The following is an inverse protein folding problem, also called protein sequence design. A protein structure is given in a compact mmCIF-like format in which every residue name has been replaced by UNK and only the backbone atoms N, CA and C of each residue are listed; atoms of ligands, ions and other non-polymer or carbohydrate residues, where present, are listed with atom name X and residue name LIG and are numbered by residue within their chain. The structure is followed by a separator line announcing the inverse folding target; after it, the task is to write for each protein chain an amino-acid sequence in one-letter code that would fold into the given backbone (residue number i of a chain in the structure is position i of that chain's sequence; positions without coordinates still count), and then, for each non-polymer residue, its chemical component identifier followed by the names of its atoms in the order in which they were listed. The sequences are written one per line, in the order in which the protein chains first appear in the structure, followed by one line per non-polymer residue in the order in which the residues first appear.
data_IF_606757881612
#
_entry.id   IF_606757881612
#
_cell.length_a   1.000
_cell.length_b   1.000
_cell.length_c   1.000
_cell.angle_alpha   90.00
_cell.angle_beta   90.00
_cell.angle_gamma   90.00
#
_symmetry.space_group_name_H-M   'P 1'
#
loop_
_entity.id
_entity.type
_entity.pdbx_description
1 polymer ?
#
# COMPACT_ATOMS: atom_id res chain seq x y z
N UNK A 1 -49.66 -7.18 60.00
CA UNK A 1 -49.77 -8.20 59.27
C UNK A 1 -48.89 -8.08 58.23
N UNK A 2 -47.93 -8.99 57.55
CA UNK A 2 -46.73 -8.69 56.26
C UNK A 2 -47.33 -9.64 55.57
N UNK A 3 -47.72 -9.21 54.29
CA UNK A 3 -48.81 -10.14 52.88
C UNK A 3 -47.57 -10.87 52.64
N UNK A 4 -47.35 -12.30 52.35
CA UNK A 4 -46.39 -13.10 51.97
C UNK A 4 -46.63 -13.25 50.55
N UNK A 5 -45.73 -12.99 49.48
CA UNK A 5 -45.47 -12.65 48.39
C UNK A 5 -45.55 -14.11 47.82
N UNK A 6 -46.67 -14.11 46.92
CA UNK A 6 -47.12 -15.63 46.41
C UNK A 6 -45.67 -16.07 44.53
N UNK A 7 -45.24 -16.95 44.93
CA UNK A 7 -43.88 -17.68 44.28
C UNK A 7 -44.98 -17.45 42.75
N UNK A 8 -44.95 -16.48 41.88
CA UNK A 8 -45.02 -16.95 40.25
C UNK A 8 -44.41 -17.89 39.69
N UNK A 9 -45.17 -19.45 39.23
CA UNK A 9 -45.34 -20.22 39.03
C UNK A 9 -44.42 -19.67 37.22
N UNK A 10 -43.39 -20.15 37.16
CA UNK A 10 -42.38 -19.43 36.22
C UNK A 10 -43.12 -21.64 35.48
N UNK A 11 -43.72 -20.94 34.03
CA UNK A 11 -44.18 -21.17 33.13
C UNK A 11 -43.11 -22.17 32.11
N UNK A 12 -43.45 -23.05 31.99
CA UNK A 12 -42.59 -24.39 31.88
C UNK A 12 -42.04 -24.28 29.81
N UNK A 13 -40.99 -23.82 29.58
CA UNK A 13 -40.08 -23.11 28.40
C UNK A 13 -40.31 -24.85 28.11
N UNK A 14 -41.04 -25.09 26.52
CA UNK A 14 -40.50 -25.95 25.85
C UNK A 14 -39.53 -25.99 24.89
N UNK A 15 -38.25 -26.47 24.70
CA UNK A 15 -36.79 -26.49 24.00
C UNK A 15 -37.48 -27.10 22.57
N UNK A 16 -38.13 -27.12 21.80
CA UNK A 16 -38.13 -27.65 20.57
C UNK A 16 -37.10 -27.61 19.27
N UNK A 17 -36.67 -28.29 18.89
CA UNK A 17 -35.37 -28.24 17.65
C UNK A 17 -35.97 -28.35 16.59
N UNK A 18 -35.74 -27.64 15.65
CA UNK A 18 -36.08 -27.98 14.16
C UNK A 18 -34.97 -29.20 13.36
N UNK A 19 -35.74 -30.06 13.95
CA UNK A 19 -34.98 -31.22 12.56
C UNK A 19 -34.46 -31.05 11.62
N UNK A 20 -34.65 -30.13 11.26
CA UNK A 20 -33.52 -29.51 9.81
C UNK A 20 -32.33 -29.08 10.01
N UNK A 21 -32.58 -27.60 10.81
CA UNK A 21 -31.25 -26.93 12.08
C UNK A 21 -30.43 -28.17 12.77
N UNK A 22 -31.40 -29.26 13.55
CA UNK A 22 -30.23 -30.71 14.14
C UNK A 22 -29.91 -31.48 13.39
N UNK A 23 -30.44 -31.40 12.45
CA UNK A 23 -29.35 -32.39 10.79
C UNK A 23 -28.40 -31.91 10.27
N UNK A 24 -28.67 -30.38 10.61
CA UNK A 24 -27.50 -29.56 9.52
C UNK A 24 -26.41 -29.29 10.63
N UNK A 25 -27.15 -29.04 12.18
CA UNK A 25 -26.09 -29.07 12.84
C UNK A 25 -25.46 -30.41 13.42
N UNK A 26 -25.92 -31.53 13.43
CA UNK A 26 -25.04 -33.06 13.32
C UNK A 26 -24.35 -33.35 12.29
N UNK A 27 -24.62 -33.35 11.44
CA UNK A 27 -23.90 -33.50 9.68
C UNK A 27 -22.95 -32.71 9.53
N UNK A 28 -23.19 -30.91 9.67
CA UNK A 28 -22.15 -29.95 9.55
C UNK A 28 -21.08 -29.95 10.01
N UNK A 29 -20.63 -31.10 10.66
CA UNK A 29 -18.84 -31.01 11.11
C UNK A 29 -17.75 -30.18 10.17
N UNK A 30 -18.00 -31.35 9.07
CA UNK A 30 -17.05 -31.31 8.10
C UNK A 30 -17.15 -29.16 7.72
N UNK A 31 -18.21 -28.23 7.28
CA UNK A 31 -18.62 -26.98 7.39
C UNK A 31 -18.13 -26.89 7.99
N UNK A 32 -18.71 -26.58 9.57
CA UNK A 32 -18.18 -25.85 10.33
C UNK A 32 -16.37 -25.50 10.39
N UNK A 33 -15.74 -27.16 10.32
CA UNK A 33 -14.23 -27.23 10.26
C UNK A 33 -13.75 -26.44 9.36
N UNK A 34 -14.04 -26.31 7.78
CA UNK A 34 -13.65 -25.75 6.87
C UNK A 34 -14.05 -24.16 7.58
N UNK A 35 -14.96 -23.93 7.70
CA UNK A 35 -15.22 -22.36 8.38
C UNK A 35 -14.21 -22.12 9.25
N UNK A 36 -14.05 -22.47 10.38
CA UNK A 36 -13.30 -22.44 11.26
C UNK A 36 -11.25 -21.69 10.60
N UNK A 37 -11.46 -23.03 9.84
CA UNK A 37 -9.98 -23.03 8.86
C UNK A 37 -9.95 -22.00 8.50
N UNK A 38 -11.24 -21.03 7.54
CA UNK A 38 -10.84 -19.87 6.73
C UNK A 38 -11.05 -18.84 7.73
N UNK A 39 -12.04 -18.97 8.93
CA UNK A 39 -11.88 -17.34 9.69
C UNK A 39 -10.35 -17.33 10.38
N UNK A 40 -9.69 -18.15 10.59
CA UNK A 40 -8.46 -18.69 11.30
C UNK A 40 -7.07 -17.90 9.97
N UNK A 41 -7.16 -18.41 9.09
CA UNK A 41 -6.86 -18.39 7.50
C UNK A 41 -6.60 -16.00 7.40
N UNK A 42 -8.14 -15.84 7.17
CA UNK A 42 -8.77 -14.86 7.02
C UNK A 42 -8.10 -13.78 8.21
N UNK A 43 -7.78 -13.60 9.45
CA UNK A 43 -8.03 -13.58 10.53
C UNK A 43 -6.10 -13.00 10.60
N UNK A 44 -5.21 -14.01 9.90
CA UNK A 44 -3.55 -14.38 9.84
C UNK A 44 -3.49 -13.19 8.74
N UNK A 45 -3.91 -13.21 8.13
CA UNK A 45 -4.01 -12.12 6.36
C UNK A 45 -4.75 -10.70 7.00
N UNK A 46 -5.33 -10.61 7.85
CA UNK A 46 -6.09 -9.19 7.87
C UNK A 46 -5.07 -8.41 9.13
N UNK A 47 -4.28 -9.29 9.59
CA UNK A 47 -3.49 -8.80 10.72
C UNK A 47 -2.28 -8.22 9.68
N UNK A 48 -1.82 -9.31 8.78
CA UNK A 48 -0.54 -8.68 8.43
C UNK A 48 -0.83 -8.02 6.96
N UNK A 49 -1.95 -6.97 6.91
CA UNK A 49 -2.54 -6.28 5.94
C UNK A 49 -2.63 -5.12 6.50
N UNK A 50 -3.04 -5.13 8.03
CA UNK A 50 -3.45 -4.06 9.21
C UNK A 50 -1.19 -3.44 9.44
N UNK A 51 -0.40 -4.60 9.81
CA UNK A 51 0.57 -4.15 9.92
C UNK A 51 1.20 -3.70 8.92
N UNK A 52 0.93 -4.58 7.13
CA UNK A 52 1.90 -3.65 6.18
C UNK A 52 1.26 -2.28 6.36
N UNK A 53 0.01 -1.88 6.63
CA UNK A 53 -1.14 -0.49 6.28
C UNK A 53 0.20 0.49 7.16
N UNK A 54 0.12 0.05 7.88
CA UNK A 54 0.80 1.05 9.15
C UNK A 54 2.46 1.25 8.86
N UNK A 55 2.88 0.37 8.05
CA UNK A 55 4.34 0.32 7.72
C UNK A 55 4.68 1.25 6.80
N UNK A 56 3.28 0.77 5.25
CA UNK A 56 3.56 1.89 4.45
C UNK A 56 3.25 3.42 4.87
N UNK A 57 2.49 3.51 5.58
CA UNK A 57 2.21 5.36 6.13
C UNK A 57 3.33 5.71 6.69
N UNK A 58 4.10 4.98 7.64
CA UNK A 58 5.23 5.38 8.24
C UNK A 58 6.39 5.43 6.78
N UNK A 59 6.47 5.18 6.16
CA UNK A 59 7.17 4.77 4.89
C UNK A 59 7.06 6.57 4.14
N UNK A 60 5.88 6.39 3.83
CA UNK A 60 4.90 7.84 3.22
C UNK A 60 5.64 8.99 3.81
N UNK A 61 5.41 8.72 5.48
CA UNK A 61 5.30 10.08 6.06
C UNK A 61 6.77 11.07 5.92
N UNK A 62 7.84 9.52 6.32
CA UNK A 62 9.34 9.81 6.46
C UNK A 62 10.05 10.57 4.42
N UNK A 63 8.85 9.77 3.71
CA UNK A 63 9.23 10.05 2.14
C UNK A 63 8.90 11.36 2.21
N UNK A 64 7.61 11.92 2.59
CA UNK A 64 7.54 13.35 2.61
C UNK A 64 8.15 14.21 3.37
N UNK A 65 8.71 13.91 4.24
CA UNK A 65 9.68 14.66 4.88
C UNK A 65 10.64 14.95 4.66
N UNK A 66 11.30 13.91 3.92
CA UNK A 66 12.54 13.59 2.77
C UNK A 66 12.00 14.91 1.10
N UNK A 67 10.89 14.87 0.80
CA UNK A 67 10.42 16.19 -0.44
C UNK A 67 10.62 17.53 0.19
N UNK A 68 9.78 17.53 1.44
CA UNK A 68 9.38 18.96 1.55
C UNK A 68 10.79 19.22 2.22
N UNK A 69 11.56 18.97 2.69
CA UNK A 69 12.91 19.50 2.97
C UNK A 69 13.81 20.25 1.98
N UNK A 70 13.27 19.39 0.42
CA UNK A 70 14.37 20.01 -0.66
C UNK A 70 12.83 21.18 -1.56
N UNK A 71 11.86 20.99 -1.21
CA UNK A 71 11.00 21.82 -2.10
C UNK A 71 10.53 22.64 -1.52
N UNK A 72 10.82 23.67 -1.55
CA UNK A 72 10.03 25.20 -1.00
C UNK A 72 8.97 25.26 -2.08
N UNK A 73 7.65 26.13 -2.10
CA UNK A 73 6.84 25.61 -2.69
C UNK A 73 7.50 26.76 -3.83
N UNK A 74 7.63 26.44 -4.89
CA UNK A 74 7.78 26.92 -6.52
C UNK A 74 6.74 27.99 -6.32
N UNK A 75 7.27 29.00 -6.45
CA UNK A 75 6.54 30.41 -6.71
C UNK A 75 5.91 29.85 -8.45
N UNK A 76 4.71 30.56 -8.79
CA UNK A 76 3.80 30.00 -9.73
C UNK A 76 4.78 30.45 -10.69
N UNK A 77 5.39 30.02 -11.79
CA UNK A 77 6.46 29.63 -12.88
C UNK A 77 5.67 30.02 -14.25
N UNK A 78 4.45 30.99 -13.70
CA UNK A 78 3.86 31.39 -14.96
C UNK A 78 4.00 32.76 -16.16
N UNK A 79 5.20 32.74 -15.83
CA UNK A 79 5.31 34.32 -16.46
C UNK A 79 7.05 34.49 -17.18
N UNK A 80 7.65 33.82 -17.23
CA UNK A 80 9.21 33.84 -17.26
C UNK A 80 9.91 33.40 -18.55
N UNK A 81 9.34 32.61 -19.39
CA UNK A 81 10.16 31.68 -20.02
C UNK A 81 9.62 31.63 -21.59
N UNK A 82 8.92 32.44 -22.09
CA UNK A 82 8.76 32.77 -23.56
C UNK A 82 8.64 33.90 -23.88
N UNK A 83 9.80 34.32 -24.30
CA UNK A 83 9.57 35.35 -25.39
C UNK A 83 11.51 35.41 -25.97
N UNK A 84 12.09 34.44 -25.86
CA UNK A 84 13.47 34.53 -26.90
C UNK A 84 13.19 34.18 -28.46
N UNK A 85 12.13 34.45 -29.47
CA UNK A 85 12.15 33.97 -30.61
C UNK A 85 13.36 35.17 -31.48
N UNK A 86 14.74 34.46 -31.27
CA UNK A 86 15.12 35.44 -32.46
C UNK A 86 15.45 35.64 -33.91
N UNK A 87 15.10 36.60 -34.50
CA UNK A 87 14.58 37.46 -35.46
C UNK A 87 15.00 36.34 -36.55
N UNK A 88 14.17 36.29 -37.95
CA UNK A 88 14.57 34.94 -38.97
C UNK A 88 15.31 35.77 -39.64
N UNK A 89 16.50 35.23 -40.29
CA UNK A 89 17.55 35.54 -41.38
C UNK A 89 17.49 35.54 -42.45
N UNK A 90 17.11 36.37 -43.25
CA UNK A 90 17.36 36.27 -44.93
C UNK A 90 18.59 36.64 -45.55
N UNK A 91 18.93 35.67 -46.09
CA UNK A 91 20.36 35.89 -46.89
C UNK A 91 20.11 35.87 -48.50
N UNK A 92 19.98 36.98 -49.35
CA UNK A 92 19.76 37.22 -50.76
C UNK A 92 20.91 36.58 -51.37
N UNK A 93 21.02 35.93 -52.20
CA UNK A 93 21.74 34.82 -52.94
C UNK A 93 21.81 35.18 -54.61
N UNK A 94 22.41 35.45 -55.62
CA UNK A 94 22.20 35.92 -56.96
C UNK A 94 21.10 35.11 -57.50
N UNK A 95 20.67 33.57 -57.32
CA UNK A 95 20.03 33.00 -58.06
C UNK A 95 19.33 32.46 -57.46
N UNK A 96 18.81 32.84 -55.92
CA UNK A 96 18.17 32.09 -54.69
C UNK A 96 17.87 33.16 -53.73
N UNK A 97 16.77 33.20 -52.49
CA UNK A 97 16.58 33.71 -51.38
C UNK A 97 16.58 32.76 -50.33
N UNK A 98 17.69 32.91 -49.10
CA UNK A 98 17.66 31.31 -48.03
C UNK A 98 17.08 32.36 -46.58
N UNK A 99 16.25 31.79 -46.31
CA UNK A 99 15.78 32.35 -44.75
C UNK A 99 16.03 31.04 -44.09
N UNK A 100 16.95 31.33 -42.93
CA UNK A 100 17.37 30.52 -41.96
C UNK A 100 16.48 31.24 -40.93
N UNK A 101 15.72 30.04 -39.79
CA UNK A 101 14.97 30.08 -38.79
C UNK A 101 15.55 29.41 -37.62
N UNK A 102 15.74 30.02 -36.51
CA UNK A 102 16.07 28.77 -35.40
C UNK A 102 14.95 28.50 -34.67
N UNK A 103 14.80 26.97 -34.54
CA UNK A 103 13.51 26.61 -34.20
C UNK A 103 14.24 25.42 -33.21
N UNK A 104 13.42 26.36 -31.50
CA UNK A 104 13.64 25.01 -30.73
C UNK A 104 12.87 23.52 -30.60
N UNK A 105 13.55 23.20 -29.92
CA UNK A 105 13.45 21.77 -30.08
C UNK A 105 11.61 21.30 -29.66
N UNK A 106 10.91 22.52 -28.74
CA UNK A 106 9.45 22.36 -28.01
C UNK A 106 9.03 22.78 -29.54
N UNK A 107 9.05 23.79 -30.14
CA UNK A 107 8.53 24.19 -31.31
C UNK A 107 8.55 23.33 -32.81
N UNK A 108 9.66 22.87 -32.64
CA UNK A 108 9.51 21.08 -33.73
C UNK A 108 8.71 20.02 -33.47
N UNK A 109 8.71 19.90 -32.40
CA UNK A 109 7.87 18.47 -31.82
C UNK A 109 6.51 18.61 -31.08
N UNK A 110 6.45 20.19 -31.08
CA UNK A 110 5.43 20.36 -30.39
C UNK A 110 5.11 19.70 -28.57
N UNK A 111 4.71 20.09 -27.75
CA UNK A 111 4.48 19.46 -26.29
C UNK A 111 4.08 18.19 -26.03
N UNK A 112 4.98 17.56 -26.57
CA UNK A 112 4.92 16.06 -27.02
C UNK A 112 6.11 15.46 -25.94
N UNK A 113 6.78 16.27 -24.90
CA UNK A 113 7.71 15.99 -23.97
C UNK A 113 6.84 15.57 -22.61
N UNK A 114 7.57 14.41 -22.24
CA UNK A 114 7.35 13.96 -20.82
C UNK A 114 8.11 15.12 -19.69
N UNK A 115 8.00 16.16 -20.01
CA UNK A 115 8.37 16.56 -19.06
C UNK A 115 10.12 16.99 -19.20
N UNK A 116 10.85 18.65 -18.96
CA UNK A 116 12.33 18.62 -19.45
C UNK A 116 12.41 18.48 -17.96
N UNK A 117 13.38 17.51 -17.09
CA UNK A 117 14.15 17.36 -15.86
C UNK A 117 15.04 18.20 -15.55
N UNK A 118 14.55 19.59 -15.67
CA UNK A 118 15.81 20.61 -15.14
C UNK A 118 15.95 20.16 -13.51
N UNK A 119 16.95 19.92 -13.38
CA UNK A 119 17.79 20.31 -12.24
C UNK A 119 18.15 21.93 -11.81
N UNK A 120 17.66 22.58 -11.26
CA UNK A 120 18.34 23.77 -10.51
C UNK A 120 18.85 23.64 -9.75
N UNK A 121 19.85 23.67 -9.92
CA UNK A 121 21.25 24.09 -8.95
C UNK A 121 20.81 24.68 -7.68
N UNK A 122 19.58 24.67 -7.21
CA UNK A 122 19.19 24.80 -5.93
C UNK A 122 20.19 25.09 -5.10
N UNK A 123 20.64 26.07 -4.13
CA UNK A 123 21.98 26.09 -3.06
C UNK A 123 21.10 25.12 -2.50
N UNK A 124 21.98 24.53 -2.06
CA UNK A 124 21.77 23.20 -0.77
C UNK A 124 22.01 24.01 0.39
N UNK A 125 20.18 24.11 0.82
CA UNK A 125 20.75 24.34 2.49
C UNK A 125 21.16 22.75 3.02
N UNK A 126 22.57 22.83 3.29
CA UNK A 126 22.72 21.52 3.62
C UNK A 126 22.00 20.49 4.53
N UNK A 127 21.00 20.40 4.49
CA UNK A 127 20.49 19.47 5.51
C UNK A 127 21.53 18.52 5.98
N UNK A 128 21.81 18.65 6.86
CA UNK A 128 23.07 17.41 7.50
C UNK A 128 22.78 16.04 6.85
N UNK A 129 23.66 15.48 6.31
CA UNK A 129 24.16 14.80 5.10
C UNK A 129 24.21 13.63 5.81
N UNK A 130 24.04 13.19 7.68
CA UNK A 130 23.69 12.58 8.37
C UNK A 130 21.92 12.46 8.82
N UNK A 131 21.54 13.06 8.61
CA UNK A 131 19.82 13.36 8.79
C UNK A 131 19.28 12.77 7.55
N UNK A 132 19.40 12.97 6.26
CA UNK A 132 19.42 12.70 5.56
C UNK A 132 19.51 11.05 5.18
N UNK A 133 20.63 10.49 5.34
CA UNK A 133 21.11 9.20 5.70
C UNK A 133 20.40 8.55 6.71
N UNK A 134 20.38 9.11 7.96
CA UNK A 134 19.33 8.40 8.68
C UNK A 134 18.00 8.05 8.36
N UNK A 135 17.50 8.89 7.73
CA UNK A 135 16.03 8.55 7.09
C UNK A 135 16.16 7.40 5.77
N UNK A 136 17.22 7.56 5.12
CA UNK A 136 17.41 6.47 4.10
C UNK A 136 17.59 5.14 4.78
N UNK A 137 18.47 4.87 6.27
CA UNK A 137 18.66 3.88 6.66
C UNK A 137 17.22 3.23 7.26
N UNK A 138 16.10 4.13 7.70
CA UNK A 138 14.98 4.02 8.34
C UNK A 138 14.39 3.58 7.35
N UNK A 139 13.80 3.96 6.04
CA UNK A 139 13.13 3.66 5.28
C UNK A 139 13.44 2.02 5.01
N UNK A 140 14.99 1.81 4.67
CA UNK A 140 15.71 0.29 4.75
C UNK A 140 14.95 -0.30 5.89
N UNK A 141 14.53 -0.34 7.03
CA UNK A 141 14.38 -0.79 8.01
C UNK A 141 12.86 -1.06 8.17
N UNK A 142 12.04 -0.04 7.23
CA UNK A 142 10.50 -0.30 7.51
C UNK A 142 10.61 -1.50 6.10
N UNK A 143 10.95 -1.28 4.76
CA UNK A 143 10.88 -2.52 4.27
C UNK A 143 11.44 -3.94 4.47
N UNK A 144 12.24 -3.53 5.19
CA UNK A 144 12.53 -5.44 5.99
C UNK A 144 11.65 -5.90 6.73
N UNK A 145 10.82 -5.08 7.28
CA UNK A 145 10.01 -5.18 8.37
C UNK A 145 8.65 -5.93 7.82
N UNK A 146 8.38 -4.72 6.84
CA UNK A 146 6.90 -5.05 5.88
C UNK A 146 7.43 -6.46 5.16
N UNK A 147 8.46 -6.97 4.70
CA UNK A 147 8.62 -8.44 4.51
C UNK A 147 9.06 -10.19 5.01
N UNK A 148 9.46 -9.22 6.47
CA UNK A 148 9.60 -10.55 7.38
C UNK A 148 7.64 -10.45 7.42
N UNK A 149 6.97 -9.65 7.61
CA UNK A 149 5.91 -9.73 8.17
C UNK A 149 4.98 -10.42 7.23
N UNK A 150 5.19 -10.86 6.24
CA UNK A 150 4.67 -11.51 4.64
C UNK A 150 5.01 -12.67 5.16
N UNK A 151 6.66 -12.89 5.13
CA UNK A 151 6.95 -13.89 5.87
C UNK A 151 6.65 -14.68 7.01
N UNK A 152 6.28 -14.25 8.12
CA UNK A 152 5.92 -14.69 9.35
C UNK A 152 4.23 -15.10 8.94
N UNK A 153 3.26 -14.71 8.28
CA UNK A 153 2.00 -14.59 7.85
C UNK A 153 1.98 -15.97 7.09
N UNK A 154 2.67 -16.23 6.33
CA UNK A 154 3.32 -17.22 4.81
C UNK A 154 3.44 -19.00 5.92
N UNK A 155 4.15 -18.70 7.03
CA UNK A 155 5.59 -19.37 8.07
C UNK A 155 4.13 -20.15 8.94
N UNK A 156 3.09 -19.23 9.19
CA UNK A 156 1.83 -19.61 10.37
C UNK A 156 1.05 -20.17 9.63
N UNK A 157 1.12 -20.35 8.28
CA UNK A 157 -0.07 -20.62 7.08
C UNK A 157 0.47 -22.16 6.97
N UNK A 158 1.77 -22.37 6.56
CA UNK A 158 2.67 -23.26 6.40
C UNK A 158 2.64 -24.47 7.42
N UNK A 159 3.58 -23.89 8.52
CA UNK A 159 3.40 -24.83 10.01
C UNK A 159 2.54 -25.47 10.22
N UNK A 160 0.94 -25.37 9.95
CA UNK A 160 0.17 -25.59 10.10
C UNK A 160 -0.47 -26.86 9.09
N UNK A 161 -0.01 -26.48 7.95
CA UNK A 161 -0.40 -27.62 6.77
C UNK A 161 0.79 -28.79 7.25
N UNK A 162 1.97 -28.60 7.46
CA UNK A 162 2.85 -29.54 7.57
C UNK A 162 2.69 -30.49 8.93
N UNK A 163 2.03 -30.04 9.98
CA UNK A 163 1.65 -30.35 11.18
C UNK A 163 0.46 -31.70 11.09
N UNK A 164 0.15 -31.08 10.40
CA UNK A 164 -1.11 -31.67 9.49
C UNK A 164 -0.73 -33.20 8.63
N UNK A 165 0.53 -32.74 7.87
CA UNK A 165 0.74 -34.08 6.96
C UNK A 165 1.61 -34.72 8.06
N UNK A 166 2.79 -34.44 8.85
CA UNK A 166 3.32 -35.47 9.33
C UNK A 166 2.23 -35.81 10.91
N UNK A 167 0.73 -35.72 11.22
CA UNK A 167 0.23 -36.47 11.96
C UNK A 167 -0.59 -37.80 11.18
N UNK A 168 -0.36 -37.32 9.98
CA UNK A 168 -1.35 -38.59 8.70
C UNK A 168 -0.52 -39.37 8.51
N UNK A 169 1.15 -39.07 8.18
CA UNK A 169 1.67 -40.38 8.16
C UNK A 169 1.96 -41.38 9.06
N UNK A 170 2.19 -40.91 10.53
CA UNK A 170 2.56 -41.59 11.52
C UNK A 170 1.23 -42.38 11.71
N UNK A 171 0.04 -41.92 11.27
CA UNK A 171 -1.45 -42.97 11.53
C UNK A 171 -1.20 -44.02 10.46
N UNK A 172 -0.56 -43.99 9.53
CA UNK A 172 -0.86 -45.10 8.14
C UNK A 172 0.74 -46.49 8.73
N UNK A 173 1.04 -45.93 9.70
CA UNK A 173 2.29 -46.76 10.11
C UNK A 173 2.05 -47.81 11.52
N UNK A 174 0.67 -47.74 11.76
CA UNK A 174 -0.04 -48.32 12.80
C UNK A 174 -1.64 -49.11 12.37
#
# INVERSE_FOLDING_TARGET
MTKKKSHKQTQKINLIFDEKDRKDFLTGFSKRKTERKKKARDKIMLRAKEEKRILKAQKRKILQELLHGHVDPLPDATTKEVTAVEEPVTYDMPEHTVTVTALDSNALYGDVCVGNNTFDELDTVIADAGEIDAKKNKIRELEQKMAECSQAAIDKLHKKKNRSRRRKSKKKDD
#
